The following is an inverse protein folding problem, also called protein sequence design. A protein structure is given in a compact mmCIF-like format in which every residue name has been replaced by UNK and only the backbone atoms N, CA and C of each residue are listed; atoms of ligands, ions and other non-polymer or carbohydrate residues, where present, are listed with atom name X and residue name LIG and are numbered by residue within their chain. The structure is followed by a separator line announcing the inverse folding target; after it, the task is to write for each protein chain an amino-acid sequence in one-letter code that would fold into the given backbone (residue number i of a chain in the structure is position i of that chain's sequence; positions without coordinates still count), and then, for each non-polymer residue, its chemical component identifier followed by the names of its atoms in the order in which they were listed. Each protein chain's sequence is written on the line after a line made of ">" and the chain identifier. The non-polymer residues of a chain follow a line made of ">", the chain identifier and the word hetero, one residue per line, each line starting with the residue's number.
data_IF_518461354197
#
_entry.id   IF_518461354197
#
_cell.length_a   1.000
_cell.length_b   1.000
_cell.length_c   1.000
_cell.angle_alpha   90.00
_cell.angle_beta   90.00
_cell.angle_gamma   90.00
#
_symmetry.space_group_name_H-M   'P 1'
#
loop_
_entity.id
_entity.type
_entity.pdbx_description
1 polymer ?
#
# COMPACT_ATOMS: atom_id res chain seq x y z
N UNK A 1 -12.41 -4.09 -1.45
CA UNK A 1 -11.11 -4.14 -2.01
C UNK A 1 -9.94 -4.35 -1.03
N UNK A 2 -9.16 -4.81 -1.45
CA UNK A 2 -7.47 -5.10 -0.90
C UNK A 2 -6.60 -4.34 -1.01
N UNK A 3 -5.86 -3.88 0.15
CA UNK A 3 -5.17 -2.79 0.34
C UNK A 3 -3.73 -3.21 1.23
N UNK A 4 -2.86 -3.69 0.54
CA UNK A 4 -1.34 -3.91 1.32
C UNK A 4 -0.48 -2.55 1.28
N UNK A 5 -0.07 -2.50 2.27
CA UNK A 5 1.05 -1.20 2.80
C UNK A 5 1.99 -1.76 3.64
N UNK A 6 3.42 -1.05 2.91
CA UNK A 6 4.86 -0.91 3.45
C UNK A 6 5.52 -0.11 4.12
N UNK A 7 6.05 0.22 5.04
CA UNK A 7 7.22 1.40 4.75
C UNK A 7 8.15 1.25 3.76
N UNK A 8 7.98 3.16 3.56
CA UNK A 8 9.17 2.98 2.25
C UNK A 8 9.02 2.66 0.87
N UNK A 9 9.48 2.35 0.32
CA UNK A 9 9.44 1.76 -1.64
C UNK A 9 8.43 0.64 -1.40
N UNK A 10 8.14 0.50 -2.23
CA UNK A 10 7.07 -0.91 -2.61
C UNK A 10 7.42 -1.92 -3.31
N UNK A 11 9.26 -2.25 -3.64
CA UNK A 11 9.87 -2.94 -3.65
C UNK A 11 10.03 -4.63 -2.95
N UNK A 12 9.76 -3.84 -1.45
CA UNK A 12 9.49 -4.92 -0.11
C UNK A 12 8.71 -5.47 -0.32
N UNK A 13 7.46 -5.43 -1.53
CA UNK A 13 5.98 -5.94 -1.46
C UNK A 13 6.80 -7.43 -2.56
N UNK A 14 7.02 -6.83 -3.48
CA UNK A 14 7.24 -7.24 -4.78
C UNK A 14 8.44 -8.22 -4.38
N UNK A 15 9.03 -8.22 -3.89
CA UNK A 15 10.23 -9.09 -3.37
C UNK A 15 9.81 -10.01 -2.51
N UNK A 16 8.48 -10.35 -1.99
CA UNK A 16 8.05 -10.91 -0.86
C UNK A 16 9.50 -10.73 0.60
N UNK A 17 9.92 -9.61 0.63
CA UNK A 17 11.07 -9.30 1.78
C UNK A 17 10.68 -8.83 2.79
N UNK A 18 9.33 -8.00 2.80
CA UNK A 18 8.88 -7.83 3.50
C UNK A 18 7.02 -7.61 3.48
N UNK A 19 6.67 -8.11 4.82
CA UNK A 19 5.49 -8.73 5.10
C UNK A 19 4.02 -7.57 5.18
N UNK A 20 3.41 -6.98 4.26
CA UNK A 20 2.76 -5.61 4.44
C UNK A 20 1.35 -5.50 5.48
N UNK A 21 1.38 -4.71 6.22
CA UNK A 21 0.02 -4.47 6.21
C UNK A 21 -1.04 -4.87 5.43
N UNK A 22 -2.21 -5.82 5.49
CA UNK A 22 -3.30 -6.19 4.91
C UNK A 22 -4.56 -5.91 5.22
N UNK A 23 -5.11 -5.04 4.11
CA UNK A 23 -6.32 -4.75 4.94
C UNK A 23 -7.32 -4.78 3.86
N UNK A 24 -8.57 -5.40 4.21
CA UNK A 24 -9.79 -5.64 3.47
C UNK A 24 -10.89 -4.39 3.79
N UNK A 25 -11.28 -3.57 2.58
CA UNK A 25 -11.88 -2.40 2.90
C UNK A 25 -13.61 -2.90 1.74
N UNK A 26 -14.46 -2.61 2.26
CA UNK A 26 -15.75 -2.28 2.00
C UNK A 26 -15.68 -1.10 1.30
N UNK A 27 -16.07 -1.07 -0.01
CA UNK A 27 -15.92 -0.19 -1.03
C UNK A 27 -16.90 0.62 -1.24
N UNK A 28 -18.01 0.36 -0.68
CA UNK A 28 -19.19 1.10 -0.07
C UNK A 28 -18.87 2.22 0.99
N UNK A 29 -18.98 1.59 1.85
CA UNK A 29 -19.06 1.81 3.32
C UNK A 29 -17.42 3.00 3.93
N UNK A 30 -16.70 2.31 3.34
CA UNK A 30 -15.35 2.24 4.12
C UNK A 30 -14.53 1.91 5.12
N UNK A 31 -15.47 1.05 5.23
CA UNK A 31 -15.07 0.18 6.79
C UNK A 31 -14.38 -1.23 6.52
N UNK A 32 -13.21 -1.10 7.39
CA UNK A 32 -12.39 -2.54 7.50
C UNK A 32 -13.06 -3.49 8.11
N UNK A 33 -12.94 -4.36 7.04
CA UNK A 33 -14.01 -5.42 7.05
C UNK A 33 -12.77 -6.87 7.63
N UNK A 34 -11.38 -6.58 7.64
CA UNK A 34 -10.62 -7.57 7.74
C UNK A 34 -9.14 -6.48 7.99
N UNK A 35 -7.98 -6.78 8.87
CA UNK A 35 -7.17 -6.12 9.25
C UNK A 35 -5.66 -6.98 10.03
N UNK A 36 -4.79 -7.13 9.24
CA UNK A 36 -4.15 -7.85 9.71
C UNK A 36 -2.54 -6.72 9.96
N UNK A 37 -1.81 -6.24 10.88
CA UNK A 37 -0.85 -5.46 11.29
C UNK A 37 0.17 -6.50 11.66
N UNK A 38 1.18 -6.84 10.94
CA UNK A 38 2.29 -7.63 11.46
C UNK A 38 3.55 -6.82 12.11
N UNK A 39 4.68 -6.99 12.98
CA UNK A 39 5.43 -6.31 12.65
C UNK A 39 6.42 -5.93 11.52
N UNK A 40 6.38 -4.72 11.46
CA UNK A 40 7.36 -4.37 9.74
C UNK A 40 8.60 -4.13 10.68
N UNK A 41 9.91 -4.96 10.27
CA UNK A 41 11.23 -4.85 10.96
C UNK A 41 11.89 -3.88 10.50
N UNK A 42 11.78 -4.16 9.04
CA UNK A 42 12.38 -3.56 7.84
C UNK A 42 11.75 -2.73 6.72
N UNK A 43 12.52 -1.98 6.21
CA UNK A 43 12.06 -0.84 5.12
C UNK A 43 12.96 -0.43 3.88
N UNK A 44 12.27 -0.29 2.59
CA UNK A 44 13.41 0.21 1.52
C UNK A 44 13.46 1.49 1.69
N UNK A 45 14.10 2.15 1.15
CA UNK A 45 14.47 3.52 1.54
C UNK A 45 15.15 4.06 0.27
N UNK A 46 15.78 5.32 -0.61
CA UNK A 46 16.21 5.63 -1.42
C UNK A 46 17.39 5.98 -0.52
N UNK A 47 18.53 5.79 -1.17
CA UNK A 47 20.02 6.02 -0.98
C UNK A 47 20.20 7.50 -1.11
N UNK A 48 21.51 8.00 -0.29
CA UNK A 48 21.77 9.20 -0.64
C UNK A 48 22.73 9.20 -1.77
N UNK A 49 23.28 8.19 -1.93
CA UNK A 49 24.15 8.16 -3.03
C UNK A 49 23.64 7.28 -4.10
N UNK A 50 22.33 7.35 -4.16
CA UNK A 50 21.90 6.57 -5.73
C UNK A 50 21.11 5.24 -5.21
N UNK A 51 20.37 4.79 -5.80
CA UNK A 51 19.98 3.19 -5.20
C UNK A 51 18.90 3.31 -4.63
N UNK A 52 18.67 1.69 -3.66
CA UNK A 52 17.80 1.67 -3.03
C UNK A 52 19.01 0.69 -1.33
N UNK A 53 18.25 1.26 -0.39
CA UNK A 53 18.73 0.92 0.83
C UNK A 53 17.72 0.23 1.61
N UNK A 54 18.28 -0.89 2.57
CA UNK A 54 17.15 -1.40 3.55
C UNK A 54 17.98 -1.33 5.08
N UNK A 55 16.64 -0.93 5.65
CA UNK A 55 16.86 -0.13 6.80
C UNK A 55 15.89 -0.70 7.91
N UNK A 56 15.97 -1.09 9.20
CA UNK A 56 15.35 -0.94 10.41
C UNK A 56 14.25 0.13 10.48
N UNK A 57 12.92 -0.46 10.69
CA UNK A 57 11.29 0.40 10.97
C UNK A 57 11.93 1.19 11.98
N UNK A 58 11.68 2.52 12.39
CA UNK A 58 11.78 3.07 13.70
C UNK A 58 10.98 2.45 14.82
N UNK A 59 10.92 2.15 15.93
CA UNK A 59 10.92 1.31 16.85
C UNK A 59 9.40 1.64 16.75
N UNK A 60 8.98 2.58 17.01
CA UNK A 60 7.82 3.44 17.15
C UNK A 60 6.96 3.42 15.81
N UNK A 61 7.20 2.64 14.72
CA UNK A 61 6.59 2.06 13.66
C UNK A 61 5.88 0.70 12.97
N UNK A 62 6.72 -0.02 13.91
CA UNK A 62 7.33 -1.20 13.83
C UNK A 62 6.02 -1.59 14.03
N UNK A 63 5.38 -1.76 14.87
CA UNK A 63 3.90 -2.40 15.36
C UNK A 63 2.35 -1.71 15.12
N UNK A 64 2.68 -0.46 14.25
CA UNK A 64 1.53 0.35 14.20
C UNK A 64 0.80 0.77 12.70
N UNK A 65 -0.31 0.27 12.54
CA UNK A 65 -0.64 0.55 11.00
C UNK A 65 -0.10 1.65 10.59
N UNK A 66 0.40 1.43 9.29
CA UNK A 66 1.10 2.43 8.31
C UNK A 66 0.11 3.32 7.64
N UNK A 67 -1.38 3.12 7.37
CA UNK A 67 -2.26 4.01 7.06
C UNK A 67 -3.06 4.50 7.46
N UNK A 68 -3.25 5.77 8.17
CA UNK A 68 -4.59 6.60 8.29
C UNK A 68 -5.71 6.12 7.91
N UNK A 69 -6.91 6.78 8.14
CA UNK A 69 -8.24 6.56 7.93
C UNK A 69 -7.78 6.94 6.72
N UNK A 70 -7.41 8.27 6.42
CA UNK A 70 -7.99 9.43 5.03
C UNK A 70 -7.40 8.60 4.05
N UNK A 71 -6.07 8.55 4.51
CA UNK A 71 -5.30 7.53 3.79
C UNK A 71 -5.60 6.32 3.01
N UNK A 72 -6.72 5.92 3.56
CA UNK A 72 -7.09 4.24 3.45
C UNK A 72 -8.45 5.20 2.32
N UNK A 73 -9.10 5.76 2.98
CA UNK A 73 -10.58 6.21 1.85
C UNK A 73 -9.89 6.27 0.78
N UNK A 74 -8.70 7.77 0.18
CA UNK A 74 -8.00 8.02 -0.39
C UNK A 74 -7.48 7.12 -1.82
N UNK A 75 -7.42 5.64 -0.66
CA UNK A 75 -6.67 4.52 -1.91
C UNK A 75 -8.12 3.68 -2.99
N UNK A 76 -9.53 3.65 -1.55
CA UNK A 76 -10.37 3.09 -1.56
C UNK A 76 -11.10 4.07 -3.07
N UNK A 77 -11.05 5.53 -2.85
CA UNK A 77 -11.62 6.43 -4.12
C UNK A 77 -10.36 5.98 -4.96
N UNK A 78 -9.44 6.20 -5.49
CA UNK A 78 -8.41 5.55 -6.30
C UNK A 78 -8.86 4.19 -6.89
N UNK A 79 -9.22 3.11 -6.08
CA UNK A 79 -9.20 1.96 -6.85
C UNK A 79 -10.71 2.01 -7.45
N UNK A 80 -11.41 2.54 -7.34
CA UNK A 80 -13.30 2.77 -7.69
C UNK A 80 -12.86 3.45 -9.09
N UNK A 81 -11.75 4.53 -9.00
CA UNK A 81 -12.00 5.70 -10.01
C UNK A 81 -11.32 4.97 -11.19
N UNK A 82 -10.00 3.74 -10.84
CA UNK A 82 -9.24 3.67 -11.49
C UNK A 82 -9.83 1.95 -12.92
N UNK A 83 -10.42 1.14 -11.74
CA UNK A 83 -11.40 0.01 -12.48
C UNK A 83 -12.80 0.69 -12.93
N UNK A 84 -13.77 1.87 -12.61
CA UNK A 84 -14.55 2.83 -13.95
C UNK A 84 -13.56 2.83 -14.89
N UNK A 85 -12.75 3.62 -14.69
CA UNK A 85 -11.70 4.28 -15.98
C UNK A 85 -11.82 2.75 -16.95
N UNK A 86 -11.30 1.55 -16.20
CA UNK A 86 -10.87 0.68 -17.64
C UNK A 86 -11.86 -0.45 -17.78
N UNK A 87 -12.99 -0.08 -16.43
CA UNK A 87 -14.34 -0.98 -17.44
C UNK A 87 -14.07 -2.69 -16.43
N UNK A 88 -12.94 -3.13 -15.63
CA UNK A 88 -12.45 -4.37 -14.93
C UNK A 88 -11.69 -4.27 -13.77
N UNK A 89 -11.33 -5.10 -12.80
CA UNK A 89 -10.75 -5.23 -12.03
C UNK A 89 -9.40 -4.91 -11.93
N UNK A 90 -8.24 -3.85 -11.42
CA UNK A 90 -7.23 -3.38 -11.49
C UNK A 90 -6.49 -3.69 -10.40
N UNK A 91 -5.19 -4.27 -10.61
CA UNK A 91 -3.90 -4.28 -9.47
C UNK A 91 -3.51 -3.09 -10.04
N UNK A 92 -2.94 -2.14 -8.59
CA UNK A 92 -2.78 -0.81 -8.81
C UNK A 92 -1.46 -0.77 -7.69
N UNK A 93 -0.75 -0.15 -8.07
CA UNK A 93 0.87 0.19 -7.56
C UNK A 93 0.33 1.92 -7.09
N UNK A 94 0.89 1.81 -5.98
CA UNK A 94 0.79 3.65 -5.33
C UNK A 94 1.92 3.79 -4.41
N UNK A 95 1.56 5.38 -3.91
CA UNK A 95 2.71 5.26 -2.70
C UNK A 95 2.00 6.64 -2.59
N UNK A 96 2.26 7.19 -1.18
CA UNK A 96 2.06 8.53 -0.64
C UNK A 96 3.05 9.03 0.09
N UNK A 97 2.99 10.53 -0.65
CA UNK A 97 3.60 11.07 -0.11
C UNK A 97 3.35 12.79 0.47
N UNK A 98 3.42 12.96 1.72
CA UNK A 98 2.93 14.50 2.31
C UNK A 98 1.75 14.34 2.62
N UNK A 99 0.32 12.97 2.62
CA UNK A 99 -0.65 12.40 3.33
C UNK A 99 -1.77 12.71 1.74
N UNK A 100 -0.86 12.76 0.36
CA UNK A 100 -1.55 12.59 -1.40
C UNK A 100 -0.63 11.21 -1.74
N UNK A 101 -1.74 11.00 -1.88
CA UNK A 101 -1.68 9.16 -2.84
C UNK A 101 -1.51 9.79 -4.36
N UNK A 102 -0.36 9.10 -4.60
CA UNK A 102 -0.16 8.81 -5.87
C UNK A 102 -0.20 7.51 -6.51
N UNK A 103 -0.62 7.30 -7.81
CA UNK A 103 -1.01 6.25 -9.02
C UNK A 103 0.52 5.93 -9.49
N UNK A 104 0.85 4.80 -9.01
CA UNK A 104 2.42 4.34 -10.02
C UNK A 104 1.82 3.63 -10.98
N UNK A 105 1.26 2.63 -11.01
CA UNK A 105 0.88 2.03 -12.56
C UNK A 105 -0.48 0.89 -12.12
N UNK A 106 -1.26 1.07 -13.04
CA UNK A 106 -1.89 0.07 -13.24
C UNK A 106 -2.00 -1.11 -14.25
N UNK A 107 -2.85 -2.03 -13.82
CA UNK A 107 -3.21 -3.49 -14.87
C UNK A 107 -4.26 -4.14 -14.77
N UNK A 108 -4.45 -4.96 -15.28
CA UNK A 108 -5.91 -5.46 -15.91
C UNK A 108 -5.76 -6.68 -14.73
N UNK A 109 -6.31 -7.54 -13.79
CA UNK A 109 -6.17 -8.70 -13.11
C UNK A 109 -6.76 -9.89 -14.36
N UNK A 110 -6.00 -10.29 -14.74
CA UNK A 110 -6.67 -11.49 -15.51
C UNK A 110 -7.38 -12.98 -14.91
N UNK A 111 -6.91 -13.48 -13.91
CA UNK A 111 -7.17 -14.49 -13.25
C UNK A 111 -7.59 -14.46 -11.59
N UNK A 112 -9.09 -14.03 -12.73
CA UNK A 112 -10.23 -13.57 -11.34
C UNK A 112 -11.17 -15.42 -10.89
#
# INVERSE_FOLDING_TARGET
>A
MVIEAVWGLGEGIVSGMITPDHYKVDRETHEIVYEFIPDKLQMITKDTNGGVVTLPVPNERVSIPILTADERRQLVDLGNRVEQHFGCPQDVEWAIENGQVYLLQSRPITNL
#
